data_IF_169674070601
#
_entry.id   IF_169674070601
#
_cell.length_a   1.000
_cell.length_b   1.000
_cell.length_c   1.000
_cell.angle_alpha   90.00
_cell.angle_beta   90.00
_cell.angle_gamma   90.00
#
_symmetry.space_group_name_H-M   'P 1'
#
loop_
_entity.id
_entity.type
_entity.pdbx_description
1 polymer ?
#
# COMPACT_ATOMS: atom_id res chain seq x y z
N UNK A 1 -6.30 -43.30 -87.05
CA UNK A 1 -6.74 -43.41 -85.81
C UNK A 1 -7.95 -42.56 -85.50
N UNK A 2 -8.89 -43.10 -84.73
CA UNK A 2 -10.45 -42.68 -85.06
C UNK A 2 -10.76 -41.62 -84.65
N UNK A 3 -11.12 -40.34 -85.46
CA UNK A 3 -11.33 -39.08 -85.27
C UNK A 3 -12.01 -38.74 -83.84
N UNK A 4 -13.53 -39.75 -83.93
CA UNK A 4 -14.22 -39.70 -82.80
C UNK A 4 -13.69 -39.84 -81.22
N UNK A 5 -12.49 -41.01 -81.38
CA UNK A 5 -11.42 -40.95 -79.70
C UNK A 5 -10.94 -39.80 -79.26
N UNK A 6 -10.16 -39.09 -80.16
CA UNK A 6 -9.42 -37.69 -80.10
C UNK A 6 -10.38 -37.25 -79.24
N UNK A 7 -11.30 -36.61 -80.23
CA UNK A 7 -12.48 -35.13 -79.49
C UNK A 7 -13.33 -35.78 -78.63
N UNK A 8 -13.57 -37.05 -78.31
CA UNK A 8 -13.87 -37.37 -77.08
C UNK A 8 -13.12 -37.41 -75.29
N UNK A 9 -11.40 -37.09 -75.67
CA UNK A 9 -10.71 -37.20 -75.36
C UNK A 9 -10.45 -35.77 -74.84
N UNK A 10 -10.57 -34.75 -75.85
CA UNK A 10 -10.40 -33.32 -76.21
C UNK A 10 -11.86 -32.41 -75.27
N UNK A 11 -12.49 -33.13 -75.28
CA UNK A 11 -13.92 -32.88 -74.20
C UNK A 11 -13.68 -33.40 -72.86
N UNK A 12 -13.42 -34.55 -72.50
CA UNK A 12 -13.31 -34.86 -71.06
C UNK A 12 -11.56 -33.94 -70.82
N UNK A 13 -10.59 -33.69 -71.49
CA UNK A 13 -9.89 -32.62 -70.83
C UNK A 13 -10.21 -31.44 -70.63
N UNK A 14 -11.03 -30.71 -71.40
CA UNK A 14 -11.90 -29.50 -71.14
C UNK A 14 -12.87 -29.48 -70.07
N UNK A 15 -13.43 -31.03 -69.76
CA UNK A 15 -13.79 -30.85 -68.81
C UNK A 15 -13.56 -30.73 -67.44
N UNK A 16 -12.31 -31.56 -67.29
CA UNK A 16 -11.67 -31.93 -66.24
C UNK A 16 -10.90 -30.28 -65.91
N UNK A 17 -10.44 -29.41 -67.17
CA UNK A 17 -9.74 -28.27 -67.57
C UNK A 17 -10.86 -27.26 -66.41
N UNK A 18 -12.00 -27.17 -66.27
CA UNK A 18 -13.19 -26.54 -66.26
C UNK A 18 -13.40 -26.55 -64.97
N UNK A 19 -13.39 -27.71 -64.60
CA UNK A 19 -13.25 -28.43 -62.99
C UNK A 19 -12.51 -28.42 -61.70
N UNK A 20 -10.78 -27.61 -62.24
CA UNK A 20 -9.84 -28.44 -62.16
C UNK A 20 -9.77 -26.22 -61.91
N UNK A 21 -10.19 -25.51 -62.86
CA UNK A 21 -10.33 -23.95 -62.61
C UNK A 21 -11.63 -23.63 -61.49
N UNK A 22 -12.68 -24.06 -61.64
CA UNK A 22 -13.36 -24.29 -60.41
C UNK A 22 -13.13 -24.43 -59.09
N UNK A 23 -12.27 -25.72 -58.94
CA UNK A 23 -11.65 -25.77 -58.19
C UNK A 23 -10.78 -25.43 -57.69
N UNK A 24 -9.98 -24.78 -57.98
CA UNK A 24 -8.75 -23.62 -57.86
C UNK A 24 -9.54 -22.32 -57.47
N UNK A 25 -10.42 -21.89 -57.77
CA UNK A 25 -11.24 -20.58 -57.50
C UNK A 25 -11.80 -21.07 -56.07
N UNK A 26 -12.78 -21.76 -55.85
CA UNK A 26 -13.36 -22.07 -54.45
C UNK A 26 -12.04 -22.28 -53.49
N UNK A 27 -10.89 -23.26 -53.71
CA UNK A 27 -9.74 -23.21 -52.89
C UNK A 27 -9.29 -21.97 -52.20
N UNK A 28 -9.07 -20.87 -53.35
CA UNK A 28 -8.51 -19.96 -53.47
C UNK A 28 -9.13 -19.26 -52.16
N UNK A 29 -10.72 -19.17 -52.44
CA UNK A 29 -11.60 -18.78 -51.80
C UNK A 29 -11.84 -18.83 -50.73
N UNK A 30 -11.78 -20.24 -50.09
CA UNK A 30 -11.32 -20.93 -48.92
C UNK A 30 -10.18 -20.53 -48.08
N UNK A 31 -8.92 -20.38 -48.49
CA UNK A 31 -7.54 -20.12 -48.46
C UNK A 31 -7.77 -18.62 -47.75
N UNK A 32 -8.53 -17.99 -48.94
CA UNK A 32 -8.39 -16.21 -48.20
C UNK A 32 -9.49 -16.25 -46.79
N UNK A 33 -10.72 -17.00 -46.98
CA UNK A 33 -11.48 -16.65 -45.81
C UNK A 33 -10.79 -17.35 -44.29
N UNK A 34 -10.04 -18.52 -44.56
CA UNK A 34 -9.83 -18.70 -43.70
C UNK A 34 -8.83 -17.95 -42.86
N UNK A 35 -7.63 -17.55 -43.82
CA UNK A 35 -7.02 -15.85 -43.49
C UNK A 35 -7.40 -14.95 -42.61
N UNK A 36 -8.28 -14.49 -43.10
CA UNK A 36 -8.86 -13.13 -42.75
C UNK A 36 -9.63 -13.73 -41.47
N UNK A 37 -10.48 -15.12 -40.72
CA UNK A 37 -11.12 -15.57 -39.77
C UNK A 37 -10.01 -15.32 -38.94
N UNK A 38 -8.81 -16.20 -39.33
CA UNK A 38 -7.52 -16.20 -38.80
C UNK A 38 -6.82 -15.31 -37.79
N UNK A 39 -6.68 -14.30 -38.75
CA UNK A 39 -6.20 -12.53 -38.55
C UNK A 39 -6.66 -12.15 -37.89
N UNK A 40 -8.61 -11.79 -37.83
CA UNK A 40 -9.46 -11.68 -36.95
C UNK A 40 -9.34 -11.95 -35.54
N UNK A 41 -9.51 -13.16 -35.36
CA UNK A 41 -9.62 -14.41 -34.42
C UNK A 41 -8.12 -13.89 -33.68
N UNK A 42 -7.14 -13.86 -33.99
CA UNK A 42 -5.73 -13.32 -33.26
C UNK A 42 -5.63 -12.32 -33.04
N UNK A 43 -6.27 -10.96 -33.89
CA UNK A 43 -6.26 -9.77 -33.35
C UNK A 43 -7.10 -9.46 -31.93
N UNK A 44 -8.55 -9.99 -31.60
CA UNK A 44 -9.36 -10.42 -31.04
C UNK A 44 -8.75 -10.77 -29.71
N UNK A 45 -7.99 -12.39 -30.00
CA UNK A 45 -7.11 -12.55 -28.55
C UNK A 45 -6.12 -12.45 -28.23
N UNK A 46 -5.06 -11.21 -29.13
CA UNK A 46 -4.55 -10.40 -28.76
C UNK A 46 -4.64 -9.18 -27.64
N UNK A 47 -5.80 -8.55 -28.02
CA UNK A 47 -6.64 -7.58 -27.56
C UNK A 47 -6.77 -7.95 -26.38
N UNK A 48 -7.32 -9.02 -25.77
CA UNK A 48 -8.13 -9.49 -24.83
C UNK A 48 -6.64 -9.95 -23.69
N UNK A 49 -6.31 -10.76 -24.12
CA UNK A 49 -4.72 -10.92 -23.83
C UNK A 49 -4.48 -10.13 -22.79
N UNK A 50 -3.97 -8.76 -24.08
CA UNK A 50 -3.11 -7.39 -23.00
C UNK A 50 -4.43 -6.94 -22.29
N UNK A 51 -5.36 -7.02 -22.11
CA UNK A 51 -6.49 -5.95 -21.22
C UNK A 51 -6.54 -7.07 -19.82
N UNK A 52 -6.69 -8.37 -20.31
CA UNK A 52 -6.28 -9.21 -18.88
C UNK A 52 -5.01 -9.27 -17.88
N UNK A 53 -3.54 -9.03 -18.84
CA UNK A 53 -2.46 -8.79 -18.54
C UNK A 53 -2.52 -7.69 -17.58
N UNK A 54 -3.45 -6.56 -18.38
CA UNK A 54 -3.07 -5.39 -17.36
C UNK A 54 -4.22 -5.51 -16.42
N UNK A 55 -5.18 -5.82 -16.32
CA UNK A 55 -5.90 -6.48 -15.15
C UNK A 55 -4.98 -6.94 -14.39
N UNK A 56 -4.60 -8.30 -14.48
CA UNK A 56 -3.41 -8.55 -13.70
C UNK A 56 -2.69 -7.88 -13.07
N UNK A 57 -2.33 -7.26 -13.87
CA UNK A 57 -0.39 -5.80 -12.96
C UNK A 57 -1.33 -5.38 -11.98
N UNK A 58 -2.42 -4.62 -12.27
CA UNK A 58 -3.62 -3.77 -11.45
C UNK A 58 -3.59 -4.28 -10.31
N UNK A 59 -4.03 -5.29 -10.34
CA UNK A 59 -4.82 -6.50 -8.94
C UNK A 59 -3.47 -6.91 -8.01
N UNK A 60 -2.06 -6.93 -8.80
CA UNK A 60 -1.07 -7.00 -8.24
C UNK A 60 -0.36 -6.09 -7.19
N UNK A 61 -0.68 -5.25 -8.04
CA UNK A 61 -0.38 -3.70 -7.54
C UNK A 61 -1.20 -3.21 -6.17
N UNK A 62 -2.72 -3.62 -5.85
CA UNK A 62 -3.29 -3.44 -5.28
C UNK A 62 -2.67 -4.38 -3.95
N UNK A 63 -2.66 -5.84 -4.33
CA UNK A 63 -2.07 -6.96 -2.93
C UNK A 63 -0.94 -6.54 -2.61
N UNK A 64 0.19 -5.60 -3.04
CA UNK A 64 1.46 -5.55 -2.89
C UNK A 64 1.47 -3.81 -1.74
N UNK A 65 0.06 -3.09 -2.43
CA UNK A 65 0.56 -1.52 -1.53
C UNK A 65 -0.59 -2.34 -0.64
N UNK A 66 -1.79 -3.33 -0.68
CA UNK A 66 -2.33 -3.77 0.86
C UNK A 66 -1.33 -4.04 1.91
N UNK A 67 -0.34 -5.33 1.53
CA UNK A 67 0.59 -5.53 2.24
C UNK A 67 2.13 -4.89 3.07
N UNK A 68 2.10 -3.72 2.15
CA UNK A 68 3.14 -2.09 3.01
C UNK A 68 2.03 -1.56 3.66
N UNK A 69 0.76 -1.50 3.27
CA UNK A 69 -0.35 -0.76 3.93
C UNK A 69 -0.69 -1.37 6.04
N UNK A 70 -0.44 -2.85 5.47
CA UNK A 70 -0.77 -3.40 6.35
C UNK A 70 0.62 -3.53 7.33
N UNK A 71 1.79 -3.83 6.96
CA UNK A 71 3.35 -3.42 7.27
C UNK A 71 3.53 -2.26 8.13
N UNK A 72 3.64 -0.99 7.46
CA UNK A 72 3.07 0.39 7.89
C UNK A 72 2.63 0.31 9.25
N UNK A 73 1.58 -0.15 9.36
CA UNK A 73 0.16 -0.11 10.46
C UNK A 73 1.09 -1.20 11.70
N UNK A 74 1.25 -1.80 11.55
CA UNK A 74 2.41 -3.12 12.38
C UNK A 74 3.81 -2.09 13.02
N UNK A 75 4.29 -1.66 12.10
CA UNK A 75 5.07 -0.88 12.48
C UNK A 75 5.06 0.26 13.32
N UNK A 76 3.91 0.77 13.27
CA UNK A 76 3.62 2.15 14.17
C UNK A 76 3.54 1.81 15.96
N UNK A 77 3.94 0.24 15.92
CA UNK A 77 3.68 -0.15 17.20
C UNK A 77 5.34 0.03 17.81
N UNK A 78 6.20 0.19 16.67
CA UNK A 78 7.91 0.13 16.93
C UNK A 78 8.47 1.76 16.75
N UNK A 79 7.88 1.91 15.67
CA UNK A 79 8.07 3.05 14.78
C UNK A 79 7.06 4.21 15.07
N UNK A 80 7.13 5.69 15.18
CA UNK A 80 5.84 6.49 15.22
C UNK A 80 5.95 7.13 14.01
N UNK A 81 6.60 6.21 12.94
CA UNK A 81 6.49 6.94 10.97
C UNK A 81 4.88 7.15 10.96
N UNK A 82 4.27 8.01 11.20
CA UNK A 82 3.15 8.76 10.39
C UNK A 82 3.18 8.89 9.00
N UNK A 83 4.49 9.75 8.85
CA UNK A 83 4.29 10.37 7.29
C UNK A 83 4.53 8.65 6.47
N UNK A 84 5.45 8.26 7.00
CA UNK A 84 4.96 6.07 5.91
C UNK A 84 3.92 6.44 5.91
N UNK A 85 3.20 6.24 7.16
CA UNK A 85 1.73 5.08 7.24
C UNK A 85 1.04 6.32 5.97
N UNK A 86 0.97 7.11 6.03
CA UNK A 86 0.03 8.70 5.55
C UNK A 86 0.55 8.12 3.72
N UNK A 87 1.63 7.70 3.51
CA UNK A 87 2.08 7.88 2.07
C UNK A 87 1.92 6.34 1.90
N UNK A 88 1.62 4.95 2.22
CA UNK A 88 1.24 3.93 2.20
C UNK A 88 -0.28 3.98 2.09
N UNK A 89 -0.98 4.28 2.71
CA UNK A 89 -2.18 4.55 2.71
C UNK A 89 -2.81 5.64 1.23
N UNK A 90 -1.91 6.41 1.28
CA UNK A 90 -2.34 7.27 -0.57
C UNK A 90 -1.91 6.27 -1.56
N UNK A 91 -0.85 5.43 -1.39
CA UNK A 91 -1.07 4.28 -2.64
C UNK A 91 -1.62 3.32 -2.35
N UNK A 92 -2.16 2.81 -1.26
CA UNK A 92 -3.62 1.89 -1.14
C UNK A 92 -4.26 2.72 -1.99
N UNK A 93 -4.91 3.98 -1.51
CA UNK A 93 -5.88 4.14 -2.13
C UNK A 93 -6.02 4.36 -3.90
N UNK A 94 -4.79 4.87 -4.00
CA UNK A 94 -4.86 4.96 -5.74
C UNK A 94 -4.32 3.54 -5.94
N UNK A 95 -4.12 2.48 -5.57
CA UNK A 95 -4.22 1.53 -6.43
C UNK A 95 -5.47 0.71 -6.38
N UNK A 96 -6.58 0.86 -5.10
CA UNK A 96 -7.75 0.68 -4.95
C UNK A 96 -8.71 0.83 -6.16
N UNK A 97 -8.40 2.57 -6.08
CA UNK A 97 -9.31 3.56 -7.88
C UNK A 97 -8.67 2.50 -8.91
N UNK A 98 -7.65 2.36 -9.21
CA UNK A 98 -7.32 1.45 -10.46
C UNK A 98 -8.00 0.30 -10.49
N UNK A 99 -7.61 -0.46 -10.02
CA UNK A 99 -8.56 -1.72 -9.23
C UNK A 99 -9.94 -1.94 -9.46
N UNK A 100 -10.86 -0.55 -8.91
CA UNK A 100 -12.29 -0.51 -9.20
C UNK A 100 -12.41 0.07 -10.87
N UNK A 101 -11.49 0.83 -10.90
CA UNK A 101 -11.79 1.32 -12.32
C UNK A 101 -11.76 -0.34 -13.33
N UNK A 102 -10.77 -1.21 -13.10
CA UNK A 102 -10.72 -2.14 -14.21
C UNK A 102 -11.22 -3.50 -14.28
N UNK A 103 -11.79 -3.64 -13.04
CA UNK A 103 -12.43 -4.82 -12.64
C UNK A 103 -14.05 -4.86 -13.15
N UNK A 104 -14.80 -5.96 -13.23
CA UNK A 104 -15.97 -6.10 -13.43
C UNK A 104 -17.06 -5.59 -12.50
N UNK A 105 -18.51 -5.11 -12.68
CA UNK A 105 -19.50 -4.31 -12.17
C UNK A 105 -19.91 -5.10 -10.96
N UNK A 106 -19.48 -6.36 -10.84
CA UNK A 106 -19.94 -7.30 -9.50
C UNK A 106 -18.60 -7.25 -8.45
N UNK A 107 -17.65 -7.17 -9.01
CA UNK A 107 -16.41 -6.78 -8.27
C UNK A 107 -16.49 -5.46 -7.85
N UNK A 108 -17.01 -4.78 -8.64
CA UNK A 108 -16.79 -2.98 -8.01
C UNK A 108 -17.92 -2.94 -7.10
N UNK A 109 -19.21 -2.96 -7.22
CA UNK A 109 -19.98 -2.96 -6.12
C UNK A 109 -19.33 -3.67 -4.37
N UNK A 110 -18.37 -4.82 -4.46
CA UNK A 110 -17.80 -4.68 -3.19
C UNK A 110 -16.92 -4.38 -2.76
N UNK A 111 -16.07 -3.96 -3.66
CA UNK A 111 -15.22 -2.88 -3.55
C UNK A 111 -16.00 -1.87 -2.87
N UNK A 112 -16.88 -1.21 -3.44
CA UNK A 112 -17.43 0.20 -3.07
C UNK A 112 -18.40 -0.23 -1.21
N UNK A 113 -19.05 -1.38 -1.09
CA UNK A 113 -19.39 -1.71 0.17
C UNK A 113 -17.88 -1.49 1.07
N UNK A 114 -17.02 -2.27 0.91
CA UNK A 114 -15.50 -2.07 1.02
C UNK A 114 -15.32 -0.90 1.70
N UNK A 115 -15.16 0.15 0.80
CA UNK A 115 -14.43 1.27 0.48
C UNK A 115 -15.39 2.04 1.77
N UNK A 116 -17.15 1.81 2.05
CA UNK A 116 -18.41 2.44 2.71
C UNK A 116 -17.76 2.25 4.14
N UNK A 117 -17.70 0.76 4.54
CA UNK A 117 -17.06 0.14 5.63
C UNK A 117 -16.11 0.42 6.25
N UNK A 118 -14.85 0.65 5.84
CA UNK A 118 -13.58 1.36 5.92
C UNK A 118 -13.13 2.49 6.10
N UNK A 119 -13.77 3.20 4.99
CA UNK A 119 -13.09 4.90 5.46
C UNK A 119 -14.42 5.60 6.96
N UNK A 120 -15.27 5.32 7.21
CA UNK A 120 -15.78 6.13 8.81
C UNK A 120 -14.56 5.59 9.67
N UNK A 121 -14.48 4.37 9.66
CA UNK A 121 -13.00 3.56 10.58
C UNK A 121 -11.89 4.13 10.41
N UNK A 122 -11.33 4.10 9.39
CA UNK A 122 -9.95 4.74 9.03
C UNK A 122 -9.60 6.24 9.08
N UNK A 123 -11.07 7.47 9.41
CA UNK A 123 -11.10 8.31 9.88
C UNK A 123 -10.79 8.41 11.08
N UNK A 124 -11.64 7.81 12.18
CA UNK A 124 -11.79 7.47 13.84
C UNK A 124 -10.17 7.29 13.76
N UNK A 125 -9.74 6.39 13.77
CA UNK A 125 -8.49 5.73 13.65
C UNK A 125 -7.42 6.73 13.56
N UNK A 126 -6.96 7.56 12.20
CA UNK A 126 -6.35 8.59 11.74
C UNK A 126 -6.35 9.92 12.79
N UNK A 127 -7.69 10.40 13.22
CA UNK A 127 -7.79 10.79 14.18
C UNK A 127 -7.19 10.73 15.63
N UNK A 128 -7.47 9.68 16.16
CA UNK A 128 -6.73 9.37 17.66
C UNK A 128 -5.29 8.95 17.25
N UNK A 129 -4.66 8.85 16.09
CA UNK A 129 -3.28 8.87 15.72
C UNK A 129 -2.86 10.18 16.01
N UNK A 130 -3.56 11.37 15.05
CA UNK A 130 -2.81 12.43 15.61
C UNK A 130 -2.55 13.46 16.71
N UNK A 131 -3.62 12.58 17.73
CA UNK A 131 -4.11 13.10 18.94
C UNK A 131 -2.78 12.74 19.95
N UNK A 132 -2.28 11.68 19.66
CA UNK A 132 -1.06 11.04 20.08
C UNK A 132 0.27 11.28 19.71
N UNK A 133 0.35 11.52 18.20
CA UNK A 133 1.52 11.99 17.98
C UNK A 133 1.77 13.74 18.39
N UNK A 134 0.54 13.97 18.51
CA UNK A 134 0.82 15.46 19.40
C UNK A 134 1.25 15.53 20.16
N UNK A 135 1.19 14.14 21.34
CA UNK A 135 1.86 14.18 22.27
C UNK A 135 2.85 14.08 22.84
N UNK A 136 3.19 12.70 21.73
CA UNK A 136 4.95 12.34 21.05
C UNK A 136 5.71 13.81 21.47
N UNK A 137 5.31 14.74 19.97
CA UNK A 137 6.01 15.73 19.95
C UNK A 137 5.76 16.81 20.74
N UNK A 138 5.03 17.08 21.38
CA UNK A 138 4.81 17.85 22.83
C UNK A 138 6.72 16.70 23.68
N UNK A 139 6.74 16.03 24.34
CA UNK A 139 6.91 15.01 24.86
C UNK A 139 8.81 15.62 24.20
N UNK A 140 8.84 15.42 22.76
CA UNK A 140 10.11 15.71 22.37
C UNK A 140 10.55 17.42 22.62
N UNK A 141 9.69 18.37 22.36
CA UNK A 141 9.87 19.47 22.21
C UNK A 141 10.59 20.00 24.18
N UNK A 142 9.72 19.08 25.06
CA UNK A 142 9.77 19.26 26.27
C UNK A 142 11.73 19.00 26.48
N UNK A 143 11.88 17.68 25.98
CA UNK A 143 13.42 16.76 25.94
C UNK A 143 14.41 17.41 25.67
N UNK A 144 13.76 18.13 24.25
CA UNK A 144 14.87 19.41 23.89
C UNK A 144 15.18 21.04 24.42
N UNK A 145 14.17 21.35 25.13
CA UNK A 145 14.33 22.62 25.65
C UNK A 145 14.83 22.00 27.38
N UNK A 146 14.88 20.88 28.24
CA UNK A 146 15.50 20.33 29.00
C UNK A 146 17.35 19.89 29.28
N UNK A 147 17.33 19.71 27.42
CA UNK A 147 18.84 19.45 26.89
C UNK A 147 19.40 20.55 26.73
N UNK A 148 18.56 21.67 26.62
CA UNK A 148 19.34 23.54 26.32
C UNK A 148 19.53 24.00 27.46
N UNK A 149 18.61 23.70 28.80
CA UNK A 149 18.53 24.21 29.51
C UNK A 149 20.05 23.81 30.48
N UNK A 150 20.69 22.34 30.23
CA UNK A 150 21.29 21.67 30.52
C UNK A 150 22.72 22.38 30.02
N UNK A 151 23.00 21.84 28.73
CA UNK A 151 23.89 22.74 27.97
C UNK A 151 24.66 24.19 28.77
N UNK A 152 23.57 25.18 29.00
CA UNK A 152 23.11 26.21 29.34
C UNK A 152 23.64 26.66 30.63
N UNK A 153 24.04 25.26 31.48
CA UNK A 153 25.06 25.12 32.55
C UNK A 153 26.81 25.37 32.69
N UNK A 154 27.30 24.52 31.10
CA UNK A 154 28.00 24.67 31.06
C UNK A 154 29.41 25.73 31.34
N UNK A 155 28.96 27.02 30.85
CA UNK A 155 29.23 27.74 30.66
C UNK A 155 29.25 28.87 32.16
N UNK A 156 28.17 28.57 32.49
CA UNK A 156 27.92 29.05 33.88
C UNK A 156 29.28 28.42 35.04
N UNK A 157 29.49 27.27 34.62
CA UNK A 157 30.70 26.68 35.53
C UNK A 157 31.73 26.90 34.99
N UNK A 158 32.42 27.09 34.19
CA UNK A 158 33.16 27.69 33.70
C UNK A 158 33.90 29.41 34.61
N UNK A 159 32.43 29.62 34.42
CA UNK A 159 32.69 31.36 34.79
C UNK A 159 33.19 31.22 36.36
N UNK A 160 32.35 30.22 37.46
CA UNK A 160 33.03 30.01 38.68
C UNK A 160 34.38 29.53 38.96
N UNK A 161 34.39 28.28 37.92
CA UNK A 161 36.22 28.24 37.78
C UNK A 161 36.79 29.17 38.09
N UNK A 162 36.74 30.15 36.97
CA UNK A 162 37.87 31.38 36.84
C UNK A 162 37.30 32.20 38.04
N UNK A 163 36.21 32.66 38.31
CA UNK A 163 36.14 33.54 39.22
C UNK A 163 36.88 33.01 40.59
N UNK A 164 36.76 31.80 41.03
CA UNK A 164 37.18 31.23 42.48
C UNK A 164 38.91 31.32 41.99
N UNK A 165 39.46 31.14 41.22
CA UNK A 165 41.09 31.54 41.20
C UNK A 165 41.48 33.02 40.84
N UNK A 166 40.43 33.73 40.63
CA UNK A 166 41.27 35.39 41.08
C UNK A 166 40.28 35.74 42.27
N UNK A 167 39.32 35.35 42.93
CA UNK A 167 39.19 35.76 44.46
C UNK A 167 37.93 34.71 44.95
N UNK A 168 38.38 34.29 46.08
CA UNK A 168 37.50 32.68 46.31
C UNK A 168 36.08 33.50 47.04
N UNK A 169 35.98 35.07 47.56
CA UNK A 169 34.97 35.71 48.45
C UNK A 169 33.77 36.10 47.25
N UNK A 170 33.49 36.15 45.77
CA UNK A 170 33.49 36.77 45.15
C UNK A 170 32.36 36.94 45.02
N UNK A 171 31.04 37.60 45.07
CA UNK A 171 29.53 38.02 45.34
C UNK A 171 29.33 37.12 43.44
N UNK A 172 29.86 37.28 42.91
CA UNK A 172 29.79 37.21 41.54
C UNK A 172 29.85 35.29 41.27
N UNK A 173 30.42 34.47 42.38
CA UNK A 173 29.82 33.16 42.54
C UNK A 173 28.58 32.67 42.99
N UNK A 174 28.49 33.95 43.73
CA UNK A 174 27.18 33.50 44.47
C UNK A 174 25.73 33.84 43.59
N UNK A 175 26.10 34.94 42.87
CA UNK A 175 24.95 35.23 41.81
C UNK A 175 25.05 33.86 40.63
N UNK A 176 26.40 33.46 40.47
CA UNK A 176 26.30 32.67 39.92
C UNK A 176 25.85 30.94 40.22
N UNK A 177 25.98 30.68 41.51
CA UNK A 177 25.44 29.77 42.15
C UNK A 177 23.71 29.74 41.99
N UNK A 178 23.01 30.91 42.29
CA UNK A 178 21.16 31.58 42.46
C UNK A 178 20.54 31.22 40.87
N UNK A 179 21.87 31.43 39.98
CA UNK A 179 21.42 31.47 38.60
C UNK A 179 21.30 29.79 38.03
N UNK A 180 22.37 28.92 38.46
CA UNK A 180 22.37 27.77 38.66
C UNK A 180 21.25 26.93 39.14
N UNK A 181 20.92 27.11 40.52
CA UNK A 181 19.72 26.66 41.28
C UNK A 181 18.21 27.36 40.52
N UNK A 182 17.95 28.25 39.94
CA UNK A 182 17.00 28.73 39.06
C UNK A 182 16.82 27.82 38.13
N UNK A 183 18.00 27.69 37.13
CA UNK A 183 18.12 26.42 35.64
C UNK A 183 17.46 25.14 36.47
N UNK A 184 18.36 24.60 37.31
CA UNK A 184 18.12 23.54 38.01
C UNK A 184 16.51 23.15 37.63
N UNK A 185 15.86 24.28 39.15
CA UNK A 185 14.47 24.97 39.58
C UNK A 185 13.73 24.51 37.84
N UNK A 186 13.86 25.03 36.82
CA UNK A 186 13.36 24.89 35.62
C UNK A 186 13.52 23.75 34.72
N UNK A 187 14.64 23.25 35.07
CA UNK A 187 14.62 21.78 34.64
C UNK A 187 14.26 20.59 35.16
N UNK A 188 13.98 21.09 36.67
CA UNK A 188 12.96 19.76 37.53
C UNK A 188 11.65 20.00 36.81
N UNK A 189 11.14 21.19 36.82
CA UNK A 189 9.47 21.43 36.72
C UNK A 189 9.57 20.76 34.78
N UNK A 190 10.63 21.22 34.35
CA UNK A 190 10.31 19.98 32.76
C UNK A 190 9.95 18.67 32.70
N UNK A 191 10.95 18.17 33.58
CA UNK A 191 11.02 16.46 34.02
C UNK A 191 9.96 16.30 34.65
N UNK A 192 9.62 17.04 35.51
CA UNK A 192 8.00 16.61 35.97
C UNK A 192 7.09 16.62 35.42
N UNK A 193 6.66 17.68 34.13
CA UNK A 193 5.91 18.22 32.94
C UNK A 193 5.61 16.81 31.65
N UNK A 194 7.28 16.56 31.61
CA UNK A 194 7.54 15.08 30.98
C UNK A 194 6.72 14.21 31.56
N UNK A 195 6.72 13.73 33.05
CA UNK A 195 6.41 12.52 33.33
C UNK A 195 4.93 12.60 33.68
N UNK A 196 4.42 13.52 34.02
CA UNK A 196 2.80 13.55 34.02
C UNK A 196 1.97 13.08 32.85
N UNK A 197 2.97 13.77 31.27
CA UNK A 197 2.48 13.66 29.42
C UNK A 197 2.72 12.35 29.58
N UNK A 198 3.93 11.78 29.92
CA UNK A 198 3.83 10.10 30.15
C UNK A 198 2.82 9.20 30.49
N UNK A 199 2.86 9.52 31.70
CA UNK A 199 1.59 8.85 32.95
C UNK A 199 0.53 8.95 32.20
N UNK A 200 0.19 9.80 31.58
CA UNK A 200 -1.64 10.42 31.14
C UNK A 200 -1.22 9.53 29.47
N UNK A 201 -0.48 9.66 29.22
CA UNK A 201 -0.31 8.89 27.57
C UNK A 201 -0.60 7.58 27.52
N UNK A 202 0.10 6.98 28.58
CA UNK A 202 0.39 5.19 28.66
C UNK A 202 -0.86 4.94 28.67
N UNK A 203 -1.64 4.91 28.97
CA UNK A 203 -3.13 4.33 29.29
C UNK A 203 -3.97 5.04 27.44
N UNK A 204 -3.79 5.95 26.99
CA UNK A 204 -3.86 6.00 25.35
C UNK A 204 -3.24 5.28 24.48
N UNK A 205 -2.29 5.31 25.07
CA UNK A 205 -1.25 4.33 24.04
C UNK A 205 -1.70 2.75 23.87
N UNK A 206 -2.03 2.32 24.82
CA UNK A 206 -3.29 1.13 25.11
C UNK A 206 -3.80 0.64 24.46
N UNK A 207 -4.69 1.74 24.69
CA UNK A 207 -6.10 2.00 23.94
C UNK A 207 -5.88 1.68 22.19
N UNK A 208 -5.12 3.04 21.87
CA UNK A 208 -4.32 3.00 20.55
C UNK A 208 -4.06 1.57 19.46
N UNK A 209 -3.29 1.06 20.41
CA UNK A 209 -2.76 -0.23 20.03
C UNK A 209 -3.70 -1.02 19.74
N UNK A 210 -4.94 -1.12 20.95
CA UNK A 210 -5.53 -2.41 20.83
C UNK A 210 -6.81 -1.91 19.65
N UNK A 211 -7.18 -0.50 19.36
CA UNK A 211 -7.82 0.03 18.27
C UNK A 211 -7.22 -0.37 17.28
N UNK A 212 -5.94 -0.06 16.68
CA UNK A 212 -5.18 -0.78 15.90
C UNK A 212 -4.88 -1.98 15.28
N UNK A 213 -5.00 -2.85 16.19
CA UNK A 213 -4.94 -4.61 15.95
C UNK A 213 -6.33 -4.82 15.58
N UNK A 214 -7.53 -4.15 16.16
CA UNK A 214 -8.62 -4.33 15.60
C UNK A 214 -9.26 -3.68 14.30
N UNK A 215 -8.33 -2.39 14.02
CA UNK A 215 -8.63 -2.10 12.53
C UNK A 215 -7.49 -2.49 11.55
N UNK A 216 -6.51 -3.05 11.97
CA UNK A 216 -5.78 -4.33 11.23
C UNK A 216 -6.21 -5.14 10.75
N UNK A 217 -7.37 -6.09 12.20
CA UNK A 217 -7.94 -6.89 11.90
C UNK A 217 -9.39 -7.17 10.87
N UNK A 218 -10.18 -6.09 10.76
CA UNK A 218 -11.17 -5.69 10.35
C UNK A 218 -10.99 -5.69 8.67
N UNK A 219 -9.52 -4.66 8.66
CA UNK A 219 -9.25 -4.39 7.40
C UNK A 219 -8.85 -5.71 6.41
N UNK A 220 -8.01 -6.42 7.22
CA UNK A 220 -7.53 -7.69 6.54
C UNK A 220 -9.07 -8.73 5.82
N UNK A 221 -9.40 -8.88 7.08
CA UNK A 221 -10.68 -9.66 6.84
C UNK A 221 -11.85 -9.36 5.07
N UNK A 222 -11.66 -7.62 5.32
CA UNK A 222 -12.50 -7.00 4.49
C UNK A 222 -11.69 -6.99 3.56
N UNK A 223 -10.38 -6.93 3.05
CA UNK A 223 -9.76 -7.21 1.73
C UNK A 223 -9.54 -8.40 1.11
N UNK A 224 -9.71 -9.87 2.19
CA UNK A 224 -9.37 -11.04 1.55
C UNK A 224 -10.15 -11.26 0.77
N UNK A 225 -11.84 -10.48 0.74
CA UNK A 225 -13.13 -10.96 -0.39
C UNK A 225 -12.59 -10.48 -1.18
N UNK A 226 -12.38 -8.95 -1.31
CA UNK A 226 -11.85 -8.12 -2.89
C UNK A 226 -11.12 -8.79 -3.83
N UNK A 227 -9.65 -9.63 -2.77
CA UNK A 227 -8.82 -9.74 -3.47
C UNK A 227 -8.80 -11.34 -3.76
N UNK A 228 -9.93 -12.29 -3.42
CA UNK A 228 -10.84 -13.25 -3.77
C UNK A 228 -11.24 -13.03 -5.28
N UNK A 229 -12.08 -11.81 -4.97
CA UNK A 229 -12.91 -11.52 -6.36
C UNK A 229 -12.16 -11.29 -7.58
N UNK A 230 -11.40 -10.60 -7.42
CA UNK A 230 -9.74 -9.72 -8.38
C UNK A 230 -9.56 -11.13 -9.00
N UNK A 231 -9.06 -11.77 -8.09
CA UNK A 231 -8.47 -13.28 -8.99
C UNK A 231 -9.32 -14.08 -9.61
N UNK A 232 -10.83 -14.61 -9.41
CA UNK A 232 -11.42 -14.98 -9.93
C UNK A 232 -11.65 -14.18 -11.50
N UNK A 233 -11.64 -12.99 -11.60
CA UNK A 233 -11.64 -11.96 -12.80
C UNK A 233 -10.46 -12.45 -13.43
N UNK A 234 -9.52 -12.64 -13.19
CA UNK A 234 -7.81 -13.39 -13.82
C UNK A 234 -7.60 -15.10 -14.00
N UNK A 235 -8.83 -15.51 -13.88
CA UNK A 235 -9.12 -17.32 -13.84
C UNK A 235 -8.22 -17.67 -13.09
N UNK A 236 -7.55 -17.06 -12.01
CA UNK A 236 -6.82 -17.89 -10.70
C UNK A 236 -8.06 -18.82 -9.80
N UNK A 237 -7.94 -19.84 -10.06
CA UNK A 237 -8.58 -20.68 -8.71
C UNK A 237 -7.94 -20.97 -7.35
N UNK A 238 -8.79 -20.34 -6.56
CA UNK A 238 -8.16 -20.37 -5.44
C UNK A 238 -9.23 -20.52 -4.18
N UNK A 239 -8.86 -21.62 -2.94
CA UNK A 239 -9.71 -22.27 -2.21
C UNK A 239 -9.67 -20.83 -1.10
N UNK A 240 -10.73 -20.26 -1.16
CA UNK A 240 -11.35 -19.55 -0.48
C UNK A 240 -11.08 -19.68 1.20
N UNK A 241 -11.59 -21.27 1.51
CA UNK A 241 -11.82 -21.17 3.05
C UNK A 241 -10.27 -21.56 3.60
N UNK A 242 -9.48 -22.24 2.71
CA UNK A 242 -8.30 -22.60 2.83
C UNK A 242 -7.36 -21.60 3.09
N UNK A 243 -7.46 -20.15 2.23
CA UNK A 243 -6.20 -19.24 2.07
C UNK A 243 -7.28 -18.33 3.46
N UNK A 244 -8.19 -18.43 3.55
CA UNK A 244 -8.73 -17.27 4.89
C UNK A 244 -8.14 -17.97 5.70
N UNK A 245 -7.98 -19.55 5.97
CA UNK A 245 -7.38 -19.88 7.16
C UNK A 245 -5.47 -19.92 7.11
N UNK A 246 -5.06 -19.68 6.32
CA UNK A 246 -3.59 -19.39 6.25
C UNK A 246 -3.28 -18.13 6.48
N UNK A 247 -4.01 -16.95 6.31
CA UNK A 247 -4.08 -15.51 6.00
C UNK A 247 -4.17 -15.30 7.98
N UNK A 248 -5.36 -16.07 8.18
CA UNK A 248 -5.40 -16.24 10.09
C UNK A 248 -4.57 -16.63 11.13
N UNK A 249 -3.37 -17.58 10.19
CA UNK A 249 -2.43 -18.30 11.10
C UNK A 249 -1.54 -17.32 10.51
N UNK A 250 -1.02 -16.79 9.40
CA UNK A 250 -0.17 -15.74 9.38
C UNK A 250 -0.63 -14.02 10.47
N UNK A 251 -1.33 -13.72 10.46
CA UNK A 251 -2.04 -12.90 11.00
C UNK A 251 -1.69 -12.92 12.80
N UNK A 252 -1.38 -14.34 13.04
CA UNK A 252 -1.38 -14.52 14.06
C UNK A 252 0.03 -14.98 14.46
N UNK A 253 1.18 -14.89 13.92
CA UNK A 253 2.45 -14.95 13.69
C UNK A 253 3.02 -13.27 14.07
N UNK A 254 2.67 -12.36 13.04
CA UNK A 254 2.60 -11.02 13.41
C UNK A 254 1.96 -10.20 14.21
#
# INVERSE_FOLDING_TARGET
MNPQIIDTAIQAAQIQADATIRAAYLGGIGIGIGIIFSWWTALHIQKNARVAETRRNIYLDLVESFSNLVYSLHSLKMNTDIEHLIDSYHIFSTNFDKAMFVCETKTKEEMVKFNESIVPKTKVFIKSLAEFNGAIEKIKALEKKHSEILMSLKPIYTKIDNFSIESPMNIKISNAFDLINSKLKQSQKIVDEISDLESSNEHQTHKIFKDLDNYIQVLSESTINIIYLLRLEIGIKTDVEREKKLIQRLNAIN
#
